data_IF_808883976931
#
_entry.id   IF_808883976931
#
_cell.length_a   1.000
_cell.length_b   1.000
_cell.length_c   1.000
_cell.angle_alpha   90.00
_cell.angle_beta   90.00
_cell.angle_gamma   90.00
#
_symmetry.space_group_name_H-M   'P 1'
#
loop_
_entity.id
_entity.type
_entity.pdbx_description
1 polymer ?
#
# COMPACT_ATOMS: atom_id res chain seq x y z
N UNK A 1 -1.43 24.00 10.83
CA UNK A 1 -0.69 23.02 10.39
C UNK A 1 -0.51 21.90 9.36
N UNK A 2 0.25 22.40 8.34
CA UNK A 2 0.10 21.82 7.01
C UNK A 2 0.21 20.26 6.75
N UNK A 3 -1.13 19.27 6.96
CA UNK A 3 -0.47 18.06 6.67
C UNK A 3 0.60 17.80 5.45
N UNK A 4 1.42 17.81 5.73
CA UNK A 4 2.85 17.14 4.11
C UNK A 4 2.12 16.09 3.83
N UNK A 5 1.38 16.11 2.72
CA UNK A 5 0.84 15.25 1.79
C UNK A 5 1.62 14.60 1.79
N UNK A 6 2.29 13.12 2.21
CA UNK A 6 3.53 12.48 1.60
C UNK A 6 3.12 12.04 0.26
N UNK A 7 3.74 12.34 -0.63
CA UNK A 7 3.38 12.18 -2.13
C UNK A 7 3.93 10.73 -2.25
N UNK A 8 3.29 9.53 -2.25
CA UNK A 8 3.84 8.16 -2.89
C UNK A 8 3.76 7.94 -4.82
N UNK A 9 4.67 7.89 -5.33
CA UNK A 9 4.93 7.35 -6.65
C UNK A 9 3.79 6.37 -7.06
N UNK A 10 3.24 6.41 -7.70
CA UNK A 10 2.52 5.02 -8.12
C UNK A 10 3.14 3.71 -8.37
N UNK A 11 4.40 3.95 -8.52
CA UNK A 11 5.20 2.78 -8.57
C UNK A 11 5.25 1.87 -7.31
N UNK A 12 5.53 2.69 -6.22
CA UNK A 12 5.76 2.48 -4.56
C UNK A 12 4.33 1.77 -4.17
N UNK A 13 3.41 2.25 -4.83
CA UNK A 13 1.42 1.81 -4.52
C UNK A 13 1.74 0.46 -4.96
N UNK A 14 1.89 0.26 -6.18
CA UNK A 14 2.08 -0.71 -6.86
C UNK A 14 2.65 -1.79 -6.40
N UNK A 15 3.93 -1.77 -5.88
CA UNK A 15 4.74 -2.32 -5.20
C UNK A 15 4.53 -2.97 -4.27
N UNK A 16 3.87 -1.89 -3.13
CA UNK A 16 3.22 -2.33 -1.86
C UNK A 16 1.71 -2.83 -2.18
N UNK A 17 1.11 -2.86 -3.06
CA UNK A 17 0.23 -3.88 -3.40
C UNK A 17 0.76 -5.23 -3.63
N UNK A 18 1.47 -5.15 -4.40
CA UNK A 18 2.08 -6.70 -4.71
C UNK A 18 2.56 -7.37 -3.93
N UNK A 19 3.44 -6.67 -2.91
CA UNK A 19 4.25 -7.24 -1.96
C UNK A 19 2.52 -7.94 -1.13
N UNK A 20 2.22 -7.45 -0.63
CA UNK A 20 0.91 -7.98 -0.08
C UNK A 20 0.27 -9.00 -0.78
N UNK A 21 0.01 -9.05 -1.76
CA UNK A 21 -0.16 -10.52 -2.56
C UNK A 21 0.73 -11.51 -3.21
N UNK A 22 2.31 -11.19 -2.83
CA UNK A 22 3.46 -12.46 -2.97
C UNK A 22 3.62 -12.51 -2.01
N UNK A 23 3.61 -11.88 -0.61
CA UNK A 23 4.50 -12.28 0.22
C UNK A 23 3.27 -13.16 1.46
N UNK A 24 1.76 -13.32 0.70
CA UNK A 24 0.94 -13.48 1.85
C UNK A 24 0.52 -13.15 3.17
N UNK A 25 1.22 -12.05 3.13
CA UNK A 25 1.63 -11.43 5.09
C UNK A 25 0.00 -10.65 5.15
N UNK A 26 -0.40 -10.44 6.15
CA UNK A 26 -1.14 -9.46 5.63
C UNK A 26 -1.48 -7.98 6.15
N UNK A 27 -2.02 -7.12 5.37
CA UNK A 27 -2.25 -6.39 5.26
C UNK A 27 -1.50 -5.36 6.45
N UNK A 28 -1.76 -5.72 7.61
CA UNK A 28 -1.38 -5.16 8.83
C UNK A 28 0.62 -5.23 8.91
N UNK A 29 0.87 -6.09 8.43
CA UNK A 29 2.00 -6.30 8.42
C UNK A 29 2.83 -5.86 7.49
N UNK A 30 2.50 -5.43 6.37
CA UNK A 30 2.77 -5.15 5.59
C UNK A 30 2.75 -3.69 5.64
N UNK A 31 1.87 -3.28 6.05
CA UNK A 31 1.55 -1.65 6.59
C UNK A 31 2.74 -1.68 7.54
N UNK A 32 2.98 -2.27 8.58
CA UNK A 32 3.76 -1.36 9.22
C UNK A 32 5.28 -1.45 8.68
N UNK A 33 5.44 -2.92 7.96
CA UNK A 33 7.02 -2.98 7.78
C UNK A 33 7.30 -2.14 6.34
N UNK A 34 6.77 -1.43 5.63
CA UNK A 34 6.69 -0.07 4.46
C UNK A 34 6.29 0.97 5.05
N UNK A 35 5.96 0.67 6.76
CA UNK A 35 5.47 2.20 6.89
C UNK A 35 4.53 3.18 6.55
N UNK A 36 3.22 2.64 6.08
CA UNK A 36 2.56 3.26 5.78
C UNK A 36 1.25 2.99 6.32
N UNK A 37 0.19 3.65 6.25
CA UNK A 37 -1.17 3.43 7.36
C UNK A 37 -1.55 2.31 6.46
N UNK A 38 -2.63 1.04 6.89
CA UNK A 38 -3.65 0.23 6.69
C UNK A 38 -4.42 0.65 5.44
N UNK A 39 -4.68 2.03 5.70
CA UNK A 39 -6.16 2.05 4.90
C UNK A 39 -5.12 2.68 3.50
N UNK A 40 -4.29 3.11 3.36
CA UNK A 40 -3.64 3.54 2.11
C UNK A 40 -3.15 2.55 1.56
N UNK A 41 -2.62 1.36 2.11
CA UNK A 41 -2.27 0.31 1.33
C UNK A 41 -3.82 -0.62 0.89
N UNK A 42 -4.85 -0.34 1.55
CA UNK A 42 -5.80 -1.22 1.55
C UNK A 42 -6.41 -0.48 -0.20
N UNK A 43 -6.55 0.71 0.15
CA UNK A 43 -6.55 2.04 -1.24
C UNK A 43 -5.92 1.53 -2.41
N UNK A 44 -4.51 1.24 -2.12
CA UNK A 44 -3.60 0.59 -3.02
C UNK A 44 -3.86 -0.60 -3.85
N UNK A 45 -4.23 -2.02 -2.95
CA UNK A 45 -4.69 -2.82 -3.41
C UNK A 45 -5.98 -2.58 -4.16
N UNK A 46 -6.97 -1.97 -3.62
CA UNK A 46 -8.12 -1.84 -4.50
C UNK A 46 -8.13 -1.17 -5.90
N UNK A 47 -7.15 0.05 -6.11
CA UNK A 47 -7.11 0.72 -7.08
C UNK A 47 -5.41 0.11 -7.99
N UNK A 48 -4.71 -0.99 -7.67
CA UNK A 48 -3.23 -1.65 -8.07
C UNK A 48 -4.08 -3.06 -8.27
N UNK A 49 -4.27 -3.89 -7.14
CA UNK A 49 -4.65 -5.45 -7.03
C UNK A 49 -5.30 -5.57 -7.87
N UNK A 50 -4.71 -6.25 -9.06
CA UNK A 50 -5.68 -6.92 -10.14
C UNK A 50 -7.08 -6.53 -10.34
N UNK A 51 -8.18 -6.03 -11.07
CA UNK A 51 -8.95 -5.80 -11.57
C UNK A 51 -8.88 -7.19 -11.75
N UNK A 52 -10.24 -8.61 -11.35
CA UNK A 52 -10.90 -9.52 -11.96
C UNK A 52 -11.67 -8.58 -12.92
#
# INVERSE_FOLDING_TARGET
MEKKRRYFPAEFKRQAAERVETSGLSIMDVAAELGVHETQLRRWIRQFGKSG
#
